data_IF_412665057348
#
_entry.id   IF_412665057348
#
_cell.length_a   1.000
_cell.length_b   1.000
_cell.length_c   1.000
_cell.angle_alpha   90.00
_cell.angle_beta   90.00
_cell.angle_gamma   90.00
#
_symmetry.space_group_name_H-M   'P 1'
#
loop_
_entity.id
_entity.type
_entity.pdbx_description
1 polymer ?
#
# COMPACT_ATOMS: atom_id res chain seq x y z
N UNK A 1 -3.39 -3.40 -6.08
CA UNK A 1 -3.26 -4.90 -5.61
C UNK A 1 -1.63 -4.74 -4.43
N UNK A 2 -1.98 -5.83 -3.55
CA UNK A 2 -0.52 -6.02 -2.48
C UNK A 2 -0.77 -7.40 -2.11
N UNK A 3 0.29 -7.84 -2.39
CA UNK A 3 0.56 -9.64 -2.46
C UNK A 3 1.15 -9.72 -1.49
N UNK A 4 1.19 -10.20 -0.23
CA UNK A 4 2.52 -10.43 0.25
C UNK A 4 3.07 -11.84 -0.19
N UNK A 5 4.24 -11.95 0.04
CA UNK A 5 5.35 -13.05 0.15
C UNK A 5 5.71 -13.68 0.80
N UNK A 6 5.91 -12.55 1.90
CA UNK A 6 6.54 -13.06 3.75
C UNK A 6 6.27 -11.80 4.32
N UNK A 7 6.56 -12.65 5.63
CA UNK A 7 6.49 -11.48 7.02
C UNK A 7 7.85 -11.79 6.95
N UNK A 8 8.74 -10.82 7.30
CA UNK A 8 10.18 -11.16 7.37
C UNK A 8 10.08 -10.67 9.21
N UNK A 9 9.05 -10.18 9.71
CA UNK A 9 9.18 -9.83 11.10
C UNK A 9 7.96 -10.16 11.40
N UNK A 10 7.47 -9.74 13.10
CA UNK A 10 5.72 -9.45 13.63
C UNK A 10 5.03 -8.61 12.73
N UNK A 11 4.46 -9.15 11.70
CA UNK A 11 3.69 -7.52 10.78
C UNK A 11 2.22 -8.33 11.70
N UNK A 12 1.79 -6.97 12.02
CA UNK A 12 0.31 -6.75 12.93
C UNK A 12 -0.33 -6.34 11.78
N UNK A 13 -1.73 -6.77 11.93
CA UNK A 13 -2.94 -5.66 11.02
C UNK A 13 -3.47 -5.62 12.57
N UNK A 14 -3.73 -3.87 11.92
CA UNK A 14 -4.60 -2.85 12.78
C UNK A 14 -5.55 -2.11 12.33
N UNK A 15 -6.37 -2.39 12.66
CA UNK A 15 -7.90 -1.51 12.66
C UNK A 15 -7.87 -0.23 13.36
N UNK A 16 -8.00 0.88 12.46
CA UNK A 16 -7.73 2.07 12.83
C UNK A 16 -8.81 2.93 12.34
N UNK A 17 -9.66 4.40 12.85
CA UNK A 17 -10.54 4.96 11.93
C UNK A 17 -9.82 6.07 10.88
N UNK A 18 -11.11 5.79 10.07
CA UNK A 18 -10.55 6.46 8.70
C UNK A 18 -10.89 7.61 8.64
N UNK A 19 -10.42 9.32 8.15
CA UNK A 19 -10.76 9.94 7.56
C UNK A 19 -11.28 10.06 6.03
N UNK A 20 -11.01 9.20 5.51
CA UNK A 20 -11.52 8.51 4.38
C UNK A 20 -12.89 8.45 3.40
N UNK A 21 -13.72 9.70 2.90
CA UNK A 21 -14.76 9.51 2.38
C UNK A 21 -14.87 8.71 1.17
N UNK A 22 -15.84 7.39 1.59
CA UNK A 22 -16.64 6.16 0.86
C UNK A 22 -16.81 6.13 -0.42
N UNK A 23 -16.34 7.44 -1.02
CA UNK A 23 -17.22 7.82 -3.04
C UNK A 23 -16.22 7.33 -3.34
N UNK A 24 -14.94 7.02 -3.63
CA UNK A 24 -13.67 6.94 -4.76
C UNK A 24 -13.57 5.38 -5.23
N UNK A 25 -14.03 4.74 -6.41
CA UNK A 25 -14.01 3.41 -6.61
C UNK A 25 -12.89 2.84 -6.29
N UNK A 26 -12.11 3.14 -6.38
CA UNK A 26 -9.99 3.12 -6.37
C UNK A 26 -9.63 3.77 -5.06
N UNK A 27 -8.76 2.61 -4.21
CA UNK A 27 -7.97 2.74 -3.24
C UNK A 27 -6.55 3.26 -3.84
N UNK A 28 -6.70 3.69 -4.64
CA UNK A 28 -5.10 4.70 -5.25
C UNK A 28 -4.49 5.15 -4.28
N UNK A 29 -3.49 5.22 -3.75
CA UNK A 29 -2.19 3.97 -4.22
C UNK A 29 -2.38 3.02 -3.03
N UNK A 30 -1.57 2.32 -2.13
CA UNK A 30 -1.94 1.71 -1.18
C UNK A 30 -1.43 2.00 0.24
N UNK A 31 -1.08 3.13 0.29
CA UNK A 31 -0.56 3.42 1.67
C UNK A 31 -1.48 4.72 2.58
N UNK A 32 -1.72 4.89 3.86
CA UNK A 32 -2.32 5.54 4.20
C UNK A 32 -1.31 6.15 5.76
N UNK A 33 -1.53 7.65 5.69
CA UNK A 33 -1.05 8.08 7.12
C UNK A 33 -1.42 8.84 8.15
N UNK A 34 -1.48 8.88 9.29
CA UNK A 34 -2.30 9.27 10.34
C UNK A 34 -1.96 10.99 9.96
N UNK A 35 -3.56 11.36 10.21
CA UNK A 35 -3.34 12.68 9.76
C UNK A 35 -3.71 13.16 11.52
N UNK A 36 -4.02 14.40 11.42
CA UNK A 36 -3.75 15.53 12.17
C UNK A 36 -4.44 15.30 14.04
N UNK A 37 -5.35 14.70 13.64
CA UNK A 37 -6.73 14.02 14.40
C UNK A 37 -6.59 12.72 14.46
N UNK A 38 -5.80 11.96 14.40
CA UNK A 38 -4.81 10.46 14.49
C UNK A 38 -5.92 9.53 14.10
N UNK A 39 -6.46 10.11 12.84
CA UNK A 39 -7.22 9.07 11.78
C UNK A 39 -6.26 8.85 10.94
N UNK A 40 -6.49 7.82 10.00
CA UNK A 40 -5.88 7.52 8.79
C UNK A 40 -6.71 7.92 7.80
N UNK A 41 -5.67 8.79 6.66
CA UNK A 41 -6.09 9.88 5.89
C UNK A 41 -5.12 9.44 4.37
N UNK A 42 -5.17 10.01 3.30
CA UNK A 42 -4.65 10.07 2.35
C UNK A 42 -2.93 10.83 2.47
N UNK A 43 -1.90 10.23 2.42
CA UNK A 43 -0.70 10.36 2.84
C UNK A 43 -0.17 12.11 2.16
N UNK A 44 0.16 12.47 2.43
CA UNK A 44 0.92 13.68 2.13
C UNK A 44 2.57 12.93 1.73
N UNK A 45 2.96 13.75 0.27
CA UNK A 45 3.77 13.49 -0.55
C UNK A 45 5.46 13.31 0.85
N UNK A 46 5.97 11.83 0.98
CA UNK A 46 6.99 11.97 1.81
C UNK A 46 6.88 11.97 3.08
N UNK A 47 5.37 11.45 3.65
CA UNK A 47 4.88 11.13 4.98
C UNK A 47 5.15 9.74 5.27
N UNK A 48 5.11 9.66 6.94
CA UNK A 48 5.10 8.12 7.42
C UNK A 48 4.27 7.36 6.94
N UNK A 49 4.16 6.37 6.22
CA UNK A 49 2.70 5.75 6.13
C UNK A 49 3.17 4.50 5.79
N UNK A 50 1.87 3.65 5.88
CA UNK A 50 1.43 2.15 5.97
C UNK A 50 0.67 1.60 5.05
N UNK A 51 1.32 0.36 4.88
CA UNK A 51 0.51 -0.38 3.85
C UNK A 51 -0.94 -0.77 4.11
N UNK A 52 -2.27 -0.34 3.24
CA UNK A 52 -3.63 -0.73 3.62
C UNK A 52 -3.50 -2.43 3.10
N UNK A 53 -4.29 -2.64 4.03
CA UNK A 53 -4.71 -4.14 3.70
C UNK A 53 -6.32 -3.99 3.29
N UNK A 54 -6.22 -4.66 1.66
CA UNK A 54 -7.15 -4.61 0.88
C UNK A 54 -7.36 -5.95 0.40
N UNK A 55 -8.15 -6.58 0.60
CA UNK A 55 -8.27 -8.31 -0.25
C UNK A 55 -9.77 -8.03 -0.97
N UNK A 56 -9.43 -7.30 -1.89
CA UNK A 56 -10.22 -7.49 -3.14
C UNK A 56 -11.90 -7.01 -2.72
N UNK A 57 -12.28 -6.20 -3.18
CA UNK A 57 -13.95 -5.76 -3.75
C UNK A 57 -14.13 -5.75 -5.16
N UNK A 58 -14.93 -7.21 -5.17
CA UNK A 58 -15.70 -7.73 -6.53
C UNK A 58 -16.02 -8.80 -7.05
N UNK A 59 -15.10 -9.95 -5.74
CA UNK A 59 -15.84 -11.19 -6.20
C UNK A 59 -15.61 -12.22 -5.25
N UNK A 60 -16.70 -13.29 -5.32
CA UNK A 60 -17.01 -13.94 -4.00
C UNK A 60 -16.09 -15.23 -3.47
N UNK A 61 -14.63 -14.99 -3.06
CA UNK A 61 -14.13 -15.78 -2.38
C UNK A 61 -13.13 -14.86 -0.87
N UNK A 62 -13.33 -15.51 0.08
CA UNK A 62 -12.63 -15.50 1.48
C UNK A 62 -11.87 -14.09 1.42
N UNK A 63 -12.05 -13.05 1.99
CA UNK A 63 -10.68 -11.98 2.54
C UNK A 63 -11.01 -11.02 2.93
N UNK A 64 -10.70 -10.17 4.17
CA UNK A 64 -11.16 -9.47 5.09
C UNK A 64 -10.91 -8.01 3.91
N UNK A 65 -11.94 -7.25 3.55
CA UNK A 65 -12.00 -5.90 3.59
C UNK A 65 -12.41 -4.68 4.21
N UNK A 66 -11.74 -4.22 4.50
CA UNK A 66 -12.33 -2.89 5.85
C UNK A 66 -13.04 -2.41 4.76
N UNK A 67 -14.28 -2.60 5.56
CA UNK A 67 -15.56 -2.28 5.20
C UNK A 67 -15.87 -0.76 5.82
N UNK A 68 -14.70 0.43 4.97
CA UNK A 68 -15.10 2.11 5.59
C UNK A 68 -16.34 2.21 5.68
N UNK A 69 -17.20 2.15 4.68
CA UNK A 69 -18.75 2.51 4.59
C UNK A 69 -19.35 2.44 5.94
N UNK A 70 -19.37 1.07 5.83
CA UNK A 70 -20.13 0.29 7.47
C UNK A 70 -19.01 0.63 8.71
N UNK A 71 -18.39 0.48 8.77
CA UNK A 71 -17.41 0.52 10.28
C UNK A 71 -16.65 1.96 10.57
N UNK A 72 -16.23 2.96 9.32
CA UNK A 72 -15.53 4.17 9.06
C UNK A 72 -14.01 3.71 9.66
N UNK A 73 -13.34 2.30 9.20
CA UNK A 73 -11.88 2.00 9.70
C UNK A 73 -11.80 1.43 8.60
N UNK A 74 -10.08 1.80 8.35
CA UNK A 74 -9.02 0.78 7.61
C UNK A 74 -7.97 -0.17 8.55
N UNK A 75 -8.04 -1.19 7.37
CA UNK A 75 -6.74 -1.92 8.30
C UNK A 75 -5.34 -1.41 7.47
N UNK A 76 -4.54 -1.05 8.31
CA UNK A 76 -3.18 -1.27 8.06
C UNK A 76 -2.26 -2.23 8.58
N UNK A 77 -1.29 -2.64 7.97
CA UNK A 77 -0.38 -3.09 7.77
C UNK A 77 1.22 -2.42 8.31
N UNK A 78 1.13 -3.16 10.03
CA UNK A 78 2.55 -2.54 11.12
C UNK A 78 3.73 -3.79 10.68
N UNK A 79 4.83 -3.51 10.28
CA UNK A 79 6.02 -4.18 10.73
C UNK A 79 6.44 -4.32 9.20
N UNK A 80 7.23 -5.19 9.21
CA UNK A 80 8.20 -5.91 8.09
C UNK A 80 7.70 -7.01 7.03
N UNK A 81 7.42 -6.41 5.77
CA UNK A 81 7.07 -7.25 4.92
C UNK A 81 7.21 -7.29 3.79
N UNK A 82 7.84 -8.26 3.32
CA UNK A 82 7.67 -8.57 1.69
C UNK A 82 7.02 -8.81 0.54
N UNK A 83 6.59 -8.04 -0.23
CA UNK A 83 5.52 -7.96 -0.95
C UNK A 83 5.73 -7.40 -2.44
N UNK A 84 4.51 -7.57 -3.54
CA UNK A 84 4.37 -7.14 -4.50
C UNK A 84 3.35 -5.87 -4.50
N UNK A 85 3.17 -4.92 -5.40
CA UNK A 85 2.09 -3.87 -5.53
C UNK A 85 2.03 -3.53 -7.02
N UNK A 86 1.11 -3.38 -7.58
CA UNK A 86 1.08 -2.42 -8.75
C UNK A 86 0.63 -1.09 -8.39
N UNK A 87 0.81 -0.41 -7.04
CA UNK A 87 0.52 0.94 -6.85
C UNK A 87 1.11 1.73 -6.45
N UNK A 88 2.19 1.59 -7.68
CA UNK A 88 3.65 2.36 -8.18
C UNK A 88 3.45 3.54 -8.94
N UNK A 89 4.36 4.58 -9.18
CA UNK A 89 3.96 5.83 -10.28
C UNK A 89 4.97 4.70 -11.43
N UNK A 90 4.34 5.35 -12.32
CA UNK A 90 4.39 4.71 -14.06
C UNK A 90 5.30 4.32 -14.40
N UNK A 91 6.65 4.66 -13.49
CA UNK A 91 8.27 4.55 -14.19
C UNK A 91 9.25 5.46 -13.09
N UNK A 92 10.33 4.58 -13.48
CA UNK A 92 11.48 5.54 -12.98
C UNK A 92 12.26 4.84 -11.64
N UNK A 93 11.47 3.57 -11.05
CA UNK A 93 12.00 2.84 -10.03
C UNK A 93 13.08 1.84 -10.75
N UNK A 94 13.63 1.68 -9.90
CA UNK A 94 15.37 0.54 -10.13
C UNK A 94 15.48 -0.36 -8.73
N UNK A 95 15.62 -1.60 -8.94
CA UNK A 95 16.02 -2.32 -7.76
C UNK A 95 16.86 -1.72 -7.07
N UNK A 96 16.88 -1.78 -5.88
CA UNK A 96 17.40 -0.97 -4.67
C UNK A 96 17.45 0.40 -4.09
N UNK A 97 16.44 1.33 -4.83
CA UNK A 97 15.76 2.47 -4.65
C UNK A 97 14.99 2.12 -3.65
N UNK A 98 15.60 3.88 -2.76
CA UNK A 98 14.39 4.05 -1.62
C UNK A 98 13.19 4.13 -1.93
N UNK A 99 12.06 3.95 -1.54
CA UNK A 99 10.94 4.28 -1.93
C UNK A 99 9.88 5.22 -0.73
N UNK A 100 9.41 6.46 -0.99
CA UNK A 100 8.32 7.04 -0.03
C UNK A 100 7.14 7.12 -0.98
N UNK A 101 6.39 7.53 -0.25
CA UNK A 101 4.65 7.51 -0.57
C UNK A 101 4.68 8.92 -0.88
N UNK A 102 4.19 8.99 -2.25
CA UNK A 102 3.66 10.35 -3.28
C UNK A 102 2.30 10.51 -3.01
N UNK A 103 2.35 11.73 -3.28
CA UNK A 103 0.91 12.66 -2.88
C UNK A 103 -0.57 12.28 -2.86
N UNK A 104 -0.52 11.33 -4.08
CA UNK A 104 -1.55 10.29 -4.60
C UNK A 104 -1.47 8.90 -4.24
N UNK A 105 -1.01 8.60 -3.15
CA UNK A 105 -0.62 7.67 -2.21
C UNK A 105 0.46 6.39 -2.86
N UNK A 106 0.88 6.43 -3.65
CA UNK A 106 1.90 5.43 -4.78
C UNK A 106 2.94 5.40 -4.10
N UNK A 107 3.82 4.54 -4.82
CA UNK A 107 5.20 4.89 -4.20
C UNK A 107 6.11 5.10 -5.36
N UNK A 108 7.13 5.76 -4.82
CA UNK A 108 8.00 6.46 -6.10
C UNK A 108 9.19 6.14 -4.94
N UNK A 109 10.12 6.84 -5.99
CA UNK A 109 11.38 6.85 -5.42
C UNK A 109 12.03 8.16 -4.45
N UNK A 110 12.89 7.50 -3.24
CA UNK A 110 12.86 8.90 -2.52
C UNK A 110 13.48 9.95 -2.88
N UNK A 111 13.13 10.98 -2.34
CA UNK A 111 14.15 12.49 -3.31
C UNK A 111 14.95 12.73 -1.86
N UNK A 112 15.00 11.80 -1.03
CA UNK A 112 16.37 12.43 0.33
C UNK A 112 15.62 13.03 1.34
N UNK A 113 14.67 13.77 1.23
CA UNK A 113 14.10 14.48 2.35
C UNK A 113 12.78 13.74 3.00
N UNK A 114 12.34 12.66 2.32
CA UNK A 114 11.19 11.92 2.44
C UNK A 114 11.49 10.80 3.20
N UNK A 115 10.19 10.66 4.00
CA UNK A 115 10.44 8.92 4.80
C UNK A 115 10.29 8.10 4.06
N UNK A 116 11.13 7.45 3.82
CA UNK A 116 11.19 5.87 3.41
C UNK A 116 10.24 5.14 4.29
N UNK A 117 9.96 4.06 3.06
CA UNK A 117 8.49 3.48 3.48
C UNK A 117 9.19 1.75 3.18
N UNK A 118 9.92 1.78 2.47
CA UNK A 118 10.83 0.38 1.62
C UNK A 118 11.50 0.70 1.21
N UNK A 119 12.50 -0.61 0.11
CA UNK A 119 12.87 -0.60 -1.10
C UNK A 119 12.71 -1.22 -1.99
N UNK A 120 12.46 -1.30 -3.38
CA UNK A 120 12.45 -1.87 -4.10
C UNK A 120 13.54 -2.73 -4.62
N UNK A 121 12.96 -4.46 -5.00
CA UNK A 121 13.94 -5.78 -4.72
C UNK A 121 14.16 -6.12 -6.56
N UNK A 122 12.50 -5.53 -6.76
CA UNK A 122 12.53 -6.04 -8.32
C UNK A 122 11.49 -5.09 -8.71
N UNK A 123 12.29 -4.91 -10.15
CA UNK A 123 10.40 -3.86 -11.15
C UNK A 123 10.40 -4.75 -11.97
N UNK A 124 9.44 -4.02 -12.69
CA UNK A 124 8.60 -4.21 -14.31
C UNK A 124 8.49 -5.34 -14.43
N UNK A 125 7.37 -6.11 -13.19
CA UNK A 125 6.87 -7.14 -13.26
C UNK A 125 5.43 -6.58 -13.76
N UNK A 126 5.40 -7.61 -14.95
CA UNK A 126 4.20 -7.27 -15.41
C UNK A 126 3.82 -9.23 -15.77
N UNK A 127 2.40 -9.48 -15.71
CA UNK A 127 1.81 -10.41 -15.98
C UNK A 127 1.52 -11.30 -14.65
N UNK A 128 1.36 -10.35 -13.56
CA UNK A 128 1.22 -10.71 -11.82
C UNK A 128 -0.26 -11.22 -11.91
N UNK A 129 -0.15 -12.44 -11.31
CA UNK A 129 -1.33 -13.11 -10.90
C UNK A 129 -2.03 -12.75 -9.64
N UNK A 130 -3.06 -11.99 -9.38
CA UNK A 130 -3.63 -11.96 -8.14
C UNK A 130 -5.29 -11.93 -7.68
N UNK A 131 -5.78 -13.12 -7.31
CA UNK A 131 -7.52 -13.22 -6.92
C UNK A 131 -7.82 -13.32 -8.33
N UNK A 132 -7.26 -13.93 -9.58
CA UNK A 132 -7.72 -14.02 -10.71
C UNK A 132 -7.89 -13.08 -11.54
N UNK A 133 -7.03 -11.68 -11.35
CA UNK A 133 -7.05 -10.74 -11.95
C UNK A 133 -5.07 -10.58 -12.21
N UNK A 134 -5.32 -9.98 -13.60
CA UNK A 134 -3.79 -10.05 -13.94
C UNK A 134 -3.43 -8.38 -13.81
N UNK A 135 -2.18 -8.20 -13.24
CA UNK A 135 -1.43 -6.80 -13.12
C UNK A 135 -0.35 -6.97 -13.85
N UNK A 136 -0.12 -5.71 -14.22
CA UNK A 136 1.32 -4.97 -14.73
C UNK A 136 1.84 -4.02 -14.42
N UNK A 137 3.00 -3.54 -15.01
CA UNK A 137 3.79 -2.30 -14.08
C UNK A 137 3.76 -2.57 -12.50
N UNK A 138 4.24 -3.95 -11.72
CA UNK A 138 3.81 -4.28 -10.27
C UNK A 138 5.66 -4.22 -10.12
N UNK A 139 5.83 -3.75 -8.93
CA UNK A 139 7.42 -4.10 -8.21
C UNK A 139 7.34 -5.14 -7.14
N UNK A 140 8.22 -5.40 -6.41
CA UNK A 140 8.72 -6.51 -5.32
C UNK A 140 9.28 -5.19 -4.59
N UNK A 141 9.14 -5.32 -3.20
CA UNK A 141 9.80 -3.95 -2.33
C UNK A 141 9.28 -4.71 -1.11
N UNK A 142 10.23 -4.44 -0.25
CA UNK A 142 10.26 -4.68 1.49
C UNK A 142 10.05 -3.64 2.33
N UNK A 143 9.32 -3.50 3.35
CA UNK A 143 8.98 -2.57 3.88
C UNK A 143 10.25 -1.80 4.88
N UNK A 144 10.43 -1.09 5.68
CA UNK A 144 11.57 -0.62 6.91
C UNK A 144 11.27 -1.27 8.12
#
# INVERSE_FOLDING_TARGET
MLKILSSLNLLNRIDVESAFASTDAAVTGTWAAYDATGKLDFPTAGAKAYAIWSENRGTTAAGFSPDIDATGKLTILMGQLHAVTDQVVASGISAGDPLSVSSDGKLAVASGSEVVVGYATKIDMDGVEYYGSTFNNCIEFTTV
#
